data_IF_772782959942
#
_entry.id   IF_772782959942
#
_cell.length_a   1.000
_cell.length_b   1.000
_cell.length_c   1.000
_cell.angle_alpha   90.00
_cell.angle_beta   90.00
_cell.angle_gamma   90.00
#
_symmetry.space_group_name_H-M   'P 1'
#
loop_
_entity.id
_entity.type
_entity.pdbx_description
1 polymer ?
#
# COMPACT_ATOMS: atom_id res chain seq x y z
N UNK A 1 38.95 47.74 -19.63
CA UNK A 1 39.26 46.40 -20.16
C UNK A 1 40.37 45.64 -20.34
N UNK A 2 40.35 44.29 -20.20
CA UNK A 2 42.35 43.93 -20.60
C UNK A 2 42.63 44.08 -21.98
N UNK A 3 43.98 44.16 -21.72
CA UNK A 3 44.61 44.56 -23.48
C UNK A 3 45.54 42.96 -22.93
N UNK A 4 46.10 42.89 -24.49
CA UNK A 4 47.69 42.05 -24.40
C UNK A 4 48.16 42.80 -24.25
N UNK A 5 49.99 41.98 -24.31
CA UNK A 5 51.21 42.65 -24.63
C UNK A 5 51.61 43.37 -25.45
N UNK A 6 50.69 43.67 -26.49
CA UNK A 6 51.15 44.52 -27.43
C UNK A 6 49.42 45.70 -27.26
N UNK A 7 48.90 45.86 -26.75
CA UNK A 7 47.96 46.90 -26.66
C UNK A 7 46.98 46.49 -27.16
N UNK A 8 46.60 45.22 -27.70
CA UNK A 8 44.89 45.37 -28.39
C UNK A 8 44.15 44.64 -27.30
N UNK A 9 43.04 45.45 -27.52
CA UNK A 9 41.92 45.03 -26.57
C UNK A 9 41.48 43.62 -26.43
N UNK A 10 41.25 42.84 -25.14
CA UNK A 10 41.19 40.98 -25.39
C UNK A 10 39.25 41.21 -24.80
N UNK A 11 39.16 42.23 -24.66
CA UNK A 11 37.64 41.96 -23.88
C UNK A 11 37.16 42.44 -22.37
N UNK A 12 36.37 42.23 -21.69
CA UNK A 12 36.29 42.53 -20.33
C UNK A 12 36.53 41.29 -19.67
N UNK A 13 37.70 40.94 -18.83
CA UNK A 13 37.92 40.08 -17.58
C UNK A 13 39.03 39.60 -18.06
N UNK A 14 39.65 39.80 -19.41
CA UNK A 14 40.66 38.46 -19.64
C UNK A 14 41.96 39.67 -20.01
N UNK A 15 43.22 39.14 -19.93
CA UNK A 15 44.15 39.61 -19.49
C UNK A 15 45.27 38.72 -19.96
N UNK A 16 46.55 39.20 -20.54
CA UNK A 16 47.74 38.48 -21.16
C UNK A 16 48.83 38.56 -20.13
N UNK A 17 49.15 37.80 -19.44
CA UNK A 17 50.67 37.20 -18.72
C UNK A 17 51.75 37.19 -19.50
N UNK A 18 52.89 37.48 -18.45
CA UNK A 18 54.35 37.93 -19.09
C UNK A 18 55.22 36.04 -19.99
N UNK A 19 54.03 35.59 -19.39
CA UNK A 19 54.40 33.84 -20.16
C UNK A 19 53.92 33.99 -21.21
N UNK A 20 53.13 34.73 -21.97
CA UNK A 20 52.15 34.70 -22.91
C UNK A 20 50.98 34.12 -22.85
N UNK A 21 50.70 33.08 -21.79
CA UNK A 21 49.09 32.71 -21.53
C UNK A 21 48.03 33.76 -21.21
N UNK A 22 47.10 33.18 -20.98
CA UNK A 22 45.69 34.16 -21.27
C UNK A 22 45.49 33.60 -20.30
N UNK A 23 44.74 34.48 -19.85
CA UNK A 23 43.63 34.41 -18.01
C UNK A 23 42.53 35.08 -18.16
N UNK A 24 41.24 34.25 -18.13
CA UNK A 24 40.23 35.15 -17.76
C UNK A 24 39.50 35.00 -16.38
N UNK A 25 39.06 36.33 -15.37
CA UNK A 25 38.30 35.86 -14.37
C UNK A 25 37.18 36.09 -14.16
N UNK A 26 36.35 35.22 -13.43
CA UNK A 26 35.33 35.14 -13.20
C UNK A 26 34.64 35.56 -11.96
N UNK A 27 33.78 34.97 -10.84
CA UNK A 27 33.19 35.35 -9.80
C UNK A 27 32.47 34.18 -9.76
N UNK A 28 32.87 33.46 -8.92
CA UNK A 28 32.34 32.19 -8.24
C UNK A 28 31.00 32.78 -7.44
N UNK A 29 29.77 31.50 -7.01
CA UNK A 29 28.60 32.19 -6.52
C UNK A 29 29.19 32.37 -5.03
N UNK A 30 30.08 32.41 -4.76
CA UNK A 30 30.66 32.64 -3.14
C UNK A 30 31.26 33.98 -3.20
N UNK A 31 30.98 34.88 -4.23
CA UNK A 31 32.15 35.90 -4.00
C UNK A 31 33.50 35.65 -4.38
N UNK A 32 34.15 34.37 -4.30
CA UNK A 32 35.34 34.23 -4.81
C UNK A 32 35.74 34.32 -6.38
N UNK A 33 36.93 35.16 -6.38
CA UNK A 33 37.54 35.24 -7.42
C UNK A 33 38.59 34.15 -8.15
N UNK A 34 37.42 33.45 -8.77
CA UNK A 34 38.31 32.25 -9.78
C UNK A 34 38.76 32.87 -10.96
N UNK A 35 39.71 31.77 -11.34
CA UNK A 35 41.12 32.26 -13.19
C UNK A 35 40.69 31.06 -13.62
N UNK A 36 40.19 30.78 -15.33
CA UNK A 36 40.41 29.73 -16.36
C UNK A 36 41.93 30.33 -16.57
N UNK A 37 42.36 29.44 -17.54
CA UNK A 37 43.99 29.65 -18.29
C UNK A 37 43.45 28.70 -19.39
N UNK A 38 44.42 29.11 -20.60
CA UNK A 38 44.29 28.90 -21.59
C UNK A 38 45.69 29.97 -22.89
N UNK A 39 45.95 29.15 -24.07
CA UNK A 39 47.10 29.82 -24.86
C UNK A 39 46.56 30.39 -26.03
N UNK A 40 45.42 30.53 -25.69
CA UNK A 40 44.55 31.55 -26.90
C UNK A 40 42.87 31.91 -26.14
N UNK A 41 43.10 33.28 -26.80
CA UNK A 41 41.92 34.11 -26.21
C UNK A 41 40.49 33.24 -26.54
N UNK A 42 40.50 32.85 -27.27
CA UNK A 42 39.52 31.70 -27.52
C UNK A 42 39.06 30.79 -27.05
N UNK A 43 39.56 30.08 -26.64
CA UNK A 43 39.86 28.67 -25.75
C UNK A 43 39.30 29.39 -24.20
N UNK A 44 40.44 30.36 -23.81
CA UNK A 44 39.58 31.41 -22.75
C UNK A 44 38.22 31.41 -22.52
N UNK A 45 37.88 31.89 -23.58
CA UNK A 45 36.43 32.77 -23.76
C UNK A 45 35.58 31.57 -23.41
N UNK A 46 35.58 30.66 -24.62
CA UNK A 46 34.90 29.30 -24.04
C UNK A 46 34.88 28.58 -22.99
N UNK A 47 36.18 28.66 -21.68
CA UNK A 47 36.37 28.06 -20.51
C UNK A 47 35.46 28.91 -19.30
N UNK A 48 35.85 30.24 -19.93
CA UNK A 48 34.16 31.25 -19.21
C UNK A 48 33.08 30.74 -19.50
N UNK A 49 32.47 30.77 -20.62
CA UNK A 49 31.33 30.67 -20.78
C UNK A 49 31.00 29.59 -20.10
N UNK A 50 31.57 28.29 -20.43
CA UNK A 50 31.01 26.93 -19.60
C UNK A 50 31.52 27.08 -18.30
N UNK A 51 32.37 27.84 -17.49
CA UNK A 51 32.74 28.35 -15.70
C UNK A 51 31.13 29.07 -15.54
N UNK A 52 30.99 30.36 -16.13
CA UNK A 52 29.79 30.35 -15.78
C UNK A 52 28.15 29.98 -15.85
N UNK A 53 28.30 29.38 -16.97
CA UNK A 53 26.87 28.52 -17.09
C UNK A 53 26.57 27.56 -16.08
N UNK A 54 27.89 26.81 -15.87
CA UNK A 54 28.18 25.64 -14.46
C UNK A 54 27.63 26.66 -13.26
N UNK A 55 28.13 27.86 -13.21
CA UNK A 55 28.06 28.26 -11.96
C UNK A 55 26.63 29.12 -11.81
N UNK A 56 26.34 29.22 -12.85
CA UNK A 56 24.10 29.34 -12.74
C UNK A 56 23.55 28.21 -13.04
N UNK A 57 24.11 27.06 -13.71
CA UNK A 57 23.58 25.45 -12.66
C UNK A 57 23.35 25.30 -11.18
N UNK A 58 24.76 25.41 -10.74
CA UNK A 58 24.67 25.30 -9.49
C UNK A 58 24.03 26.73 -8.82
N UNK A 59 23.97 27.70 -9.26
CA UNK A 59 23.64 28.81 -8.50
C UNK A 59 22.24 28.42 -7.71
N UNK A 60 21.67 27.41 -8.12
CA UNK A 60 20.23 27.35 -7.72
C UNK A 60 20.21 25.79 -6.52
N UNK A 61 21.76 25.62 -6.25
CA UNK A 61 21.73 24.59 -5.21
C UNK A 61 21.85 25.30 -3.65
N UNK A 62 21.43 25.14 -2.81
CA UNK A 62 21.06 25.59 -1.28
C UNK A 62 23.02 24.83 -0.34
N UNK A 63 22.71 24.04 -0.49
CA UNK A 63 24.19 23.00 0.27
C UNK A 63 24.18 21.90 -0.80
N UNK A 64 25.63 21.74 -1.50
CA UNK A 64 25.77 21.11 -2.09
C UNK A 64 26.62 19.45 -1.25
N UNK A 65 26.89 19.82 -0.22
CA UNK A 65 27.89 18.61 0.91
C UNK A 65 26.49 18.42 1.78
N UNK A 66 25.50 18.06 2.03
CA UNK A 66 24.45 17.29 2.34
C UNK A 66 24.35 16.13 1.82
N UNK A 67 24.33 15.14 2.63
CA UNK A 67 24.37 13.39 2.21
C UNK A 67 22.78 13.14 2.44
N UNK A 68 22.32 12.37 1.97
CA UNK A 68 21.35 11.24 2.40
C UNK A 68 20.62 11.15 3.29
N UNK A 69 21.61 10.70 4.09
CA UNK A 69 21.11 10.47 5.64
C UNK A 69 20.90 11.93 6.29
N UNK A 70 21.56 12.84 6.38
CA UNK A 70 21.43 14.55 7.23
C UNK A 70 20.05 14.71 6.35
N UNK A 71 19.97 14.58 5.06
CA UNK A 71 18.51 15.04 4.10
C UNK A 71 17.36 14.42 4.80
N UNK A 72 17.40 12.72 5.05
CA UNK A 72 16.76 12.21 5.40
C UNK A 72 15.65 12.47 6.81
N UNK A 73 16.85 12.71 7.82
CA UNK A 73 16.47 13.09 9.24
C UNK A 73 15.80 14.20 9.06
N UNK A 74 16.07 15.49 8.62
CA UNK A 74 15.83 16.95 7.85
C UNK A 74 14.20 16.54 7.26
N UNK A 75 14.19 15.86 6.44
CA UNK A 75 12.58 14.86 5.64
C UNK A 75 11.52 14.90 6.44
N UNK A 76 12.42 13.79 7.43
CA UNK A 76 11.40 12.85 8.17
C UNK A 76 10.81 13.77 9.02
N UNK A 77 11.58 14.70 9.58
CA UNK A 77 11.33 16.05 10.88
C UNK A 77 10.40 16.72 10.23
N UNK A 78 10.73 17.56 9.04
CA UNK A 78 9.92 18.60 8.80
C UNK A 78 8.62 18.49 7.84
N UNK A 79 8.53 17.17 7.07
CA UNK A 79 7.90 16.85 6.42
C UNK A 79 6.55 15.48 6.91
N UNK A 80 7.03 14.58 7.40
CA UNK A 80 7.00 13.40 7.61
C UNK A 80 5.92 13.40 8.62
N UNK A 81 6.91 13.75 9.75
CA UNK A 81 6.60 13.62 11.23
C UNK A 81 5.52 14.18 11.71
N UNK A 82 4.89 15.48 11.05
CA UNK A 82 3.55 16.44 11.53
C UNK A 82 2.30 16.15 10.83
N UNK A 83 2.72 15.27 9.54
CA UNK A 83 1.51 14.18 9.15
C UNK A 83 1.03 12.68 8.99
N UNK A 84 2.04 11.97 9.27
CA UNK A 84 1.98 10.53 9.04
C UNK A 84 1.81 9.88 10.30
N UNK A 85 1.38 9.05 10.57
CA UNK A 85 1.13 8.05 12.02
C UNK A 85 2.50 7.38 12.41
N UNK A 86 2.67 7.46 14.00
CA UNK A 86 3.76 6.14 14.12
C UNK A 86 4.39 4.96 13.31
N UNK A 87 3.02 4.67 13.04
CA UNK A 87 3.45 2.95 12.22
C UNK A 87 3.65 3.23 10.95
N UNK A 88 3.51 4.60 10.05
CA UNK A 88 4.15 4.88 8.79
C UNK A 88 5.63 5.33 9.12
N UNK A 89 6.15 6.21 10.07
CA UNK A 89 7.29 6.57 10.50
C UNK A 89 7.84 5.51 10.78
N UNK A 90 7.54 4.05 11.54
CA UNK A 90 8.49 2.96 11.93
C UNK A 90 8.78 2.37 10.48
N UNK A 91 8.13 2.39 9.62
CA UNK A 91 7.95 1.28 8.67
C UNK A 91 9.13 2.50 7.04
N UNK A 92 8.85 3.83 7.35
CA UNK A 92 9.90 4.64 6.79
C UNK A 92 11.46 4.41 7.11
N UNK A 93 11.26 4.17 8.47
CA UNK A 93 12.71 4.30 9.32
C UNK A 93 13.21 2.90 9.15
N UNK A 94 12.32 1.96 9.23
CA UNK A 94 12.93 0.45 9.08
C UNK A 94 13.34 0.36 7.45
N UNK A 95 12.78 0.83 6.53
CA UNK A 95 12.90 0.63 4.96
C UNK A 95 14.55 1.14 4.75
N UNK A 96 14.23 2.54 4.93
CA UNK A 96 15.58 3.60 4.54
C UNK A 96 17.06 2.89 5.71
N UNK A 97 16.82 2.86 7.21
CA UNK A 97 17.91 2.05 7.73
C UNK A 97 18.38 0.71 7.20
N UNK A 98 17.52 0.20 6.62
CA UNK A 98 18.01 -1.23 6.32
C UNK A 98 18.48 -1.69 4.79
N UNK A 99 17.64 -0.68 4.19
CA UNK A 99 17.41 -0.93 2.66
C UNK A 99 18.66 0.20 1.45
N UNK A 100 18.32 1.44 2.17
CA UNK A 100 18.95 2.85 1.76
C UNK A 100 19.90 3.61 2.10
N UNK A 101 19.94 3.70 3.91
CA UNK A 101 21.15 4.32 4.02
C UNK A 101 22.71 3.25 4.10
N UNK A 102 22.48 1.82 3.92
CA UNK A 102 23.93 1.36 3.99
C UNK A 102 24.31 1.48 2.40
N UNK A 103 23.74 1.97 1.98
CA UNK A 103 24.19 2.31 0.05
C UNK A 103 24.46 3.63 -0.23
N UNK A 104 23.73 4.67 0.09
CA UNK A 104 23.42 5.76 -0.25
C UNK A 104 23.56 6.77 1.07
N UNK A 105 23.65 6.06 1.83
CA UNK A 105 23.56 7.09 3.55
C UNK A 105 24.32 8.38 3.35
N UNK A 106 25.75 7.77 3.52
CA UNK A 106 26.94 8.81 2.88
C UNK A 106 27.06 9.33 1.50
N UNK A 107 26.50 9.53 0.99
CA UNK A 107 26.90 9.78 -0.63
C UNK A 107 25.43 11.00 -0.77
N UNK A 108 26.72 12.19 -1.18
CA UNK A 108 26.37 13.60 -1.57
C UNK A 108 24.92 13.45 -2.21
N UNK A 109 23.92 14.16 -2.11
CA UNK A 109 22.61 14.13 -2.84
C UNK A 109 22.92 14.37 -4.30
N UNK A 110 23.26 15.55 -4.47
CA UNK A 110 24.28 15.69 -5.84
C UNK A 110 24.87 14.57 -6.88
N UNK A 111 25.12 13.81 -5.91
CA UNK A 111 25.97 12.37 -6.59
C UNK A 111 25.47 11.04 -6.66
N UNK A 112 24.48 11.55 -6.48
CA UNK A 112 22.77 10.17 -6.38
C UNK A 112 22.52 9.95 -7.77
N UNK A 113 22.51 9.27 -8.66
CA UNK A 113 22.26 8.79 -9.89
C UNK A 113 21.46 8.14 -10.22
N UNK A 114 20.32 7.88 -11.34
CA UNK A 114 19.71 7.11 -11.80
C UNK A 114 20.56 5.46 -11.66
N UNK A 115 21.08 5.56 -12.19
CA UNK A 115 21.85 3.90 -12.86
C UNK A 115 22.26 3.69 -10.65
N UNK A 116 22.70 3.88 -10.06
CA UNK A 116 22.82 3.87 -8.62
C UNK A 116 22.07 3.20 -8.32
N UNK A 117 20.41 4.33 -7.95
CA UNK A 117 19.15 3.46 -7.68
C UNK A 117 18.33 2.25 -8.47
N UNK A 118 18.58 2.42 -9.57
CA UNK A 118 18.36 1.35 -10.46
C UNK A 118 18.80 -0.29 -9.81
N UNK A 119 20.33 0.23 -9.97
CA UNK A 119 21.40 -0.91 -9.27
C UNK A 119 20.41 -1.40 -7.76
N UNK A 120 20.20 -0.51 -6.75
CA UNK A 120 19.64 -0.77 -5.69
C UNK A 120 18.58 -1.62 -6.01
N UNK A 121 17.66 -1.17 -6.53
CA UNK A 121 16.53 -2.11 -6.78
C UNK A 121 16.97 -3.49 -7.62
N UNK A 122 17.83 -3.14 -7.97
CA UNK A 122 17.95 -4.63 -9.56
C UNK A 122 18.82 -5.54 -7.98
N UNK A 123 19.91 -5.20 -7.20
CA UNK A 123 20.18 -6.09 -6.02
C UNK A 123 19.19 -6.67 -5.24
N UNK A 124 18.13 -5.23 -4.87
CA UNK A 124 17.05 -6.09 -3.76
C UNK A 124 16.56 -7.02 -4.76
N UNK A 125 15.97 -7.02 -6.11
CA UNK A 125 15.52 -8.43 -6.58
C UNK A 125 16.17 -8.98 -6.63
N UNK A 126 17.57 -9.33 -6.74
CA UNK A 126 18.47 -10.74 -6.58
C UNK A 126 18.35 -11.08 -5.17
N UNK A 127 18.19 -10.72 -4.25
CA UNK A 127 17.97 -10.98 -2.71
C UNK A 127 16.34 -11.63 -2.54
N UNK A 128 15.59 -11.55 -3.44
CA UNK A 128 14.09 -12.00 -3.43
C UNK A 128 13.46 -11.02 -2.82
N UNK A 129 13.34 -9.83 -3.18
CA UNK A 129 12.17 -8.91 -2.87
C UNK A 129 11.01 -8.73 -3.71
N UNK A 130 10.17 -8.61 -3.12
CA UNK A 130 8.71 -8.53 -3.95
C UNK A 130 8.46 -7.04 -4.81
N UNK A 131 7.92 -6.96 -5.86
CA UNK A 131 7.37 -5.98 -6.21
C UNK A 131 7.03 -5.39 -4.92
N UNK A 132 6.28 -4.84 -4.34
CA UNK A 132 5.62 -4.14 -3.51
C UNK A 132 6.96 -3.30 -2.53
N UNK A 133 7.71 -4.36 -2.41
CA UNK A 133 9.00 -3.88 -1.41
C UNK A 133 9.96 -2.94 -2.68
N UNK A 134 10.24 -3.53 -3.53
CA UNK A 134 10.63 -2.62 -4.54
C UNK A 134 9.96 -1.50 -4.63
N UNK A 135 8.86 -1.13 -5.08
CA UNK A 135 8.23 -0.21 -5.09
C UNK A 135 8.06 1.08 -4.06
N UNK A 136 7.98 0.26 -2.86
CA UNK A 136 7.61 1.19 -1.38
C UNK A 136 8.95 1.73 -1.33
N UNK A 137 10.53 1.45 -1.89
CA UNK A 137 11.86 1.86 -1.54
C UNK A 137 11.85 3.05 -2.64
N UNK A 138 11.05 2.81 -4.19
CA UNK A 138 11.13 3.48 -5.03
C UNK A 138 10.56 4.73 -4.94
N UNK A 139 9.47 4.65 -4.49
CA UNK A 139 8.32 5.79 -3.86
C UNK A 139 9.10 6.69 -3.29
N UNK A 140 9.69 5.86 -2.01
CA UNK A 140 9.60 6.78 -0.65
C UNK A 140 11.21 7.30 -1.36
N UNK A 141 12.24 7.10 -2.38
CA UNK A 141 12.97 8.05 -2.59
C UNK A 141 12.51 8.65 -3.78
N UNK A 142 11.73 8.84 -4.55
CA UNK A 142 11.09 9.79 -5.12
C UNK A 142 10.29 10.91 -4.37
N UNK A 143 9.78 10.51 -3.40
CA UNK A 143 9.03 11.29 -2.44
C UNK A 143 9.92 12.14 -1.96
N UNK A 144 11.08 12.10 -1.03
CA UNK A 144 12.21 12.69 -0.31
C UNK A 144 13.11 13.48 -1.63
N UNK A 145 13.44 12.61 -2.44
CA UNK A 145 14.22 13.39 -3.34
C UNK A 145 13.78 15.00 -4.53
N UNK A 146 12.15 13.93 -4.47
CA UNK A 146 11.49 15.57 -5.11
C UNK A 146 11.38 16.89 -4.05
N UNK A 147 11.19 16.93 -2.77
CA UNK A 147 10.99 17.65 -1.78
C UNK A 147 12.53 18.40 -1.38
N UNK A 148 13.54 17.36 -1.48
CA UNK A 148 14.94 17.80 -2.18
C UNK A 148 14.89 18.78 -3.45
N UNK A 149 14.51 18.41 -4.43
CA UNK A 149 14.49 19.71 -5.63
C UNK A 149 13.75 20.96 -5.20
N UNK A 150 12.57 20.82 -4.53
CA UNK A 150 12.15 21.79 -4.14
C UNK A 150 12.43 22.97 -3.29
N UNK A 151 13.17 22.20 -1.86
CA UNK A 151 13.81 23.15 -1.37
C UNK A 151 15.57 23.31 -1.85
N UNK A 152 15.46 23.16 -3.48
CA UNK A 152 16.66 23.55 -3.81
C UNK A 152 18.03 23.15 -3.59
N UNK A 153 18.39 21.97 -3.19
CA UNK A 153 19.17 21.01 -2.79
C UNK A 153 19.27 20.18 -4.20
N UNK A 154 18.91 19.59 -4.94
CA UNK A 154 18.89 19.21 -6.16
C UNK A 154 17.94 19.59 -7.44
N UNK A 155 18.56 19.75 -8.67
CA UNK A 155 18.57 20.33 -10.20
C UNK A 155 17.11 19.44 -10.61
N UNK A 156 17.41 18.07 -9.96
CA UNK A 156 16.49 17.25 -10.58
C UNK A 156 16.33 15.92 -9.61
N UNK A 157 15.17 15.06 -9.93
CA UNK A 157 15.12 14.01 -8.61
C UNK A 157 15.74 12.34 -9.84
N UNK A 158 16.76 12.21 -9.45
CA UNK A 158 17.26 11.03 -10.13
C UNK A 158 16.54 9.76 -9.85
N UNK A 159 15.31 9.26 -8.79
CA UNK A 159 14.26 8.61 -8.70
C UNK A 159 13.77 8.45 -9.56
N UNK A 160 13.44 9.52 -10.43
CA UNK A 160 12.38 10.06 -11.31
C UNK A 160 12.50 9.02 -12.34
N UNK A 161 11.18 7.86 -12.87
CA UNK A 161 11.41 7.16 -14.08
C UNK A 161 12.13 6.22 -14.14
N UNK A 162 12.70 5.77 -12.61
CA UNK A 162 13.28 4.18 -12.45
C UNK A 162 12.38 3.39 -12.67
N UNK A 163 12.89 2.03 -13.39
CA UNK A 163 12.09 0.72 -13.36
C UNK A 163 12.17 -0.20 -13.15
N UNK A 164 11.40 -0.77 -12.20
CA UNK A 164 11.38 -1.89 -11.56
C UNK A 164 11.39 -2.75 -12.13
N UNK A 165 12.70 -3.95 -11.55
CA UNK A 165 13.06 -5.53 -12.62
C UNK A 165 11.67 -6.26 -12.34
N UNK A 166 10.68 -5.91 -11.57
CA UNK A 166 9.75 -7.33 -11.65
C UNK A 166 8.15 -6.20 -11.99
N UNK A 167 7.43 -6.58 -12.51
CA UNK A 167 6.04 -6.00 -13.06
C UNK A 167 5.51 -6.05 -12.08
N UNK A 168 4.29 -5.29 -11.88
CA UNK A 168 3.39 -5.39 -10.67
C UNK A 168 2.42 -6.76 -10.70
N UNK A 169 2.25 -7.72 -10.00
CA UNK A 169 1.69 -8.26 -10.07
C UNK A 169 -0.07 -8.34 -10.26
N UNK A 170 -0.56 -8.80 -11.18
CA UNK A 170 -1.97 -9.06 -11.04
C UNK A 170 -2.58 -9.90 -10.25
N UNK A 171 -2.79 -9.62 -8.47
CA UNK A 171 -2.99 -10.01 -7.73
C UNK A 171 -4.83 -10.47 -7.93
N UNK A 172 -4.98 -11.58 -8.23
CA UNK A 172 -6.17 -11.81 -8.23
C UNK A 172 -6.86 -11.63 -6.59
N UNK A 173 -7.83 -10.95 -6.06
CA UNK A 173 -8.20 -11.35 -4.64
C UNK A 173 -8.79 -12.36 -4.50
N UNK A 174 -8.75 -13.32 -3.83
CA UNK A 174 -8.57 -14.58 -3.49
C UNK A 174 -9.57 -14.69 -2.22
N UNK A 175 -11.38 -14.71 -2.28
CA UNK A 175 -11.89 -14.80 -1.74
C UNK A 175 -12.07 -16.31 -1.22
N UNK A 176 -12.37 -17.72 -0.78
CA UNK A 176 -12.89 -18.41 -0.64
C UNK A 176 -13.47 -18.98 -1.00
N UNK A 177 -13.72 -20.13 -1.97
CA UNK A 177 -14.45 -21.15 -2.56
C UNK A 177 -15.79 -21.48 -1.85
N UNK A 178 -17.07 -21.85 -2.36
CA UNK A 178 -17.39 -22.12 -1.47
C UNK A 178 -17.49 -23.64 -0.59
N UNK A 179 -17.01 -24.14 -1.66
CA UNK A 179 -16.04 -25.64 -0.95
C UNK A 179 -15.14 -25.29 0.18
N UNK A 180 -14.30 -24.72 0.10
CA UNK A 180 -13.31 -24.09 0.78
C UNK A 180 -13.83 -23.67 1.99
N UNK A 181 -14.75 -22.58 2.09
CA UNK A 181 -15.46 -22.03 2.89
C UNK A 181 -16.02 -23.24 4.29
N UNK A 182 -16.64 -24.08 3.56
CA UNK A 182 -17.35 -25.35 4.16
C UNK A 182 -16.69 -26.07 5.03
N UNK A 183 -15.71 -26.69 4.20
CA UNK A 183 -14.72 -27.39 4.91
C UNK A 183 -14.02 -26.58 5.84
N UNK A 184 -13.49 -25.81 5.73
CA UNK A 184 -12.82 -24.54 6.67
C UNK A 184 -13.62 -24.37 7.82
N UNK A 185 -14.91 -24.02 7.68
CA UNK A 185 -15.78 -24.17 8.98
C UNK A 185 -15.86 -25.55 9.56
N UNK A 186 -16.42 -26.37 8.52
CA UNK A 186 -16.90 -27.61 9.20
C UNK A 186 -15.79 -28.24 10.28
N UNK A 187 -14.23 -28.41 10.08
CA UNK A 187 -13.03 -28.49 10.31
C UNK A 187 -12.43 -27.40 11.56
N UNK A 188 -13.24 -26.33 11.34
CA UNK A 188 -13.24 -25.68 12.68
C UNK A 188 -13.96 -25.59 13.51
N UNK A 189 -14.83 -26.57 13.40
CA UNK A 189 -16.23 -26.49 14.13
C UNK A 189 -15.65 -26.63 15.60
N UNK A 190 -15.63 -26.50 16.87
CA UNK A 190 -15.70 -26.77 18.07
C UNK A 190 -14.20 -26.30 18.56
N UNK A 191 -13.38 -25.91 17.79
CA UNK A 191 -11.98 -25.05 17.62
C UNK A 191 -12.67 -24.18 18.51
N UNK A 192 -10.78 -23.62 19.56
CA UNK A 192 -11.34 -22.62 20.23
C UNK A 192 -11.59 -21.12 20.06
N UNK A 193 -10.69 -21.05 17.99
CA UNK A 193 -11.34 -19.33 17.46
C UNK A 193 -12.31 -20.08 16.82
N UNK A 194 -12.97 -20.78 16.48
CA UNK A 194 -14.15 -21.16 15.53
C UNK A 194 -15.29 -19.95 16.04
N UNK A 195 -15.26 -19.52 16.77
CA UNK A 195 -16.31 -18.36 17.04
C UNK A 195 -16.07 -17.11 16.10
N UNK A 196 -14.54 -17.03 16.31
CA UNK A 196 -13.98 -15.87 15.99
C UNK A 196 -13.82 -15.89 14.15
N UNK A 197 -14.03 -17.21 13.92
CA UNK A 197 -13.52 -17.37 12.17
C UNK A 197 -14.77 -16.85 11.87
N UNK A 198 -16.33 -17.42 12.30
CA UNK A 198 -17.49 -17.31 12.03
C UNK A 198 -17.71 -15.69 12.18
N UNK A 199 -17.22 -14.98 13.19
CA UNK A 199 -17.99 -13.72 13.01
C UNK A 199 -16.86 -13.01 12.28
N UNK A 200 -15.60 -12.98 12.11
CA UNK A 200 -14.85 -12.75 10.23
C UNK A 200 -15.36 -12.55 9.17
N UNK A 201 -15.82 -13.64 9.02
CA UNK A 201 -16.62 -14.14 7.33
C UNK A 201 -17.72 -13.34 7.17
N UNK A 202 -18.40 -13.05 8.16
CA UNK A 202 -19.98 -12.69 8.45
C UNK A 202 -19.68 -11.13 8.29
N UNK A 203 -19.15 -10.53 8.99
CA UNK A 203 -18.55 -8.95 9.09
C UNK A 203 -17.81 -8.17 8.44
N UNK A 204 -16.75 -9.16 7.97
CA UNK A 204 -15.69 -8.61 7.40
C UNK A 204 -15.12 -7.52 8.06
N UNK A 205 -15.02 -7.90 9.50
CA UNK A 205 -14.50 -6.39 9.91
C UNK A 205 -12.80 -6.88 9.74
N UNK A 206 -12.09 -5.83 9.86
CA UNK A 206 -10.20 -6.19 9.34
C UNK A 206 -9.38 -6.72 10.61
N UNK A 207 -8.87 -7.90 10.62
CA UNK A 207 -8.31 -8.42 11.93
C UNK A 207 -7.96 -7.53 12.64
N UNK A 208 -7.33 -6.60 13.09
CA UNK A 208 -7.27 -5.64 13.86
C UNK A 208 -8.57 -4.97 14.25
N UNK A 209 -9.60 -4.38 13.85
CA UNK A 209 -10.69 -4.37 14.32
C UNK A 209 -11.47 -5.31 15.57
N UNK A 210 -11.33 -6.47 15.09
CA UNK A 210 -11.96 -7.83 14.93
C UNK A 210 -11.17 -7.90 16.56
N UNK A 211 -9.49 -8.00 16.85
CA UNK A 211 -9.11 -7.97 18.09
C UNK A 211 -9.19 -7.15 19.19
N UNK A 212 -9.62 -5.95 18.69
CA UNK A 212 -10.24 -4.69 19.40
C UNK A 212 -11.64 -5.07 20.31
N UNK A 213 -12.30 -5.83 19.36
CA UNK A 213 -14.13 -5.26 19.67
C UNK A 213 -14.33 -6.29 21.26
N UNK A 214 -14.89 -5.67 21.73
CA UNK A 214 -15.75 -5.12 23.05
C UNK A 214 -17.65 -5.92 22.97
N UNK A 215 -17.56 -6.63 24.29
CA UNK A 215 -18.70 -6.79 24.66
C UNK A 215 -19.97 -5.48 24.21
N UNK A 216 -19.05 -4.09 25.00
CA UNK A 216 -20.42 -3.23 24.45
C UNK A 216 -20.19 -2.62 23.31
N UNK A 217 -19.47 -2.60 22.51
CA UNK A 217 -19.68 -2.52 20.46
C UNK A 217 -20.33 -3.15 20.25
N UNK A 218 -21.04 -4.46 20.79
CA UNK A 218 -22.20 -5.08 19.78
C UNK A 218 -23.63 -4.02 20.39
N UNK A 219 -24.22 -4.21 19.61
CA UNK A 219 -26.23 -3.41 20.17
C UNK A 219 -26.23 -4.46 19.66
N UNK A 220 -27.11 -5.66 20.32
CA UNK A 220 -27.97 -6.73 20.26
C UNK A 220 -29.18 -6.33 19.92
N UNK A 221 -29.95 -5.25 20.29
CA UNK A 221 -31.24 -4.73 19.90
C UNK A 221 -31.49 -4.60 18.32
N UNK A 222 -30.41 -3.69 17.63
CA UNK A 222 -30.32 -3.55 16.51
C UNK A 222 -29.61 -4.19 15.51
N UNK A 223 -28.97 -5.17 15.84
CA UNK A 223 -28.11 -6.52 15.62
C UNK A 223 -27.16 -5.38 14.79
N UNK A 224 -26.32 -5.11 15.41
CA UNK A 224 -25.21 -4.17 14.67
C UNK A 224 -23.96 -3.93 16.22
N UNK A 225 -22.40 -4.41 14.96
CA UNK A 225 -21.28 -4.26 15.33
C UNK A 225 -21.39 -2.58 15.57
N UNK A 226 -20.27 -1.86 16.58
CA UNK A 226 -19.75 -0.43 16.65
C UNK A 226 -18.78 -0.77 16.61
N UNK A 227 -17.60 -0.22 15.26
CA UNK A 227 -16.48 -0.34 15.22
C UNK A 227 -15.48 1.18 15.03
N UNK A 228 -15.03 0.93 16.21
CA UNK A 228 -14.63 1.97 16.70
C UNK A 228 -13.09 2.17 17.44
N UNK A 229 -12.43 1.49 17.42
CA UNK A 229 -10.88 1.31 17.74
C UNK A 229 -10.26 -0.30 16.94
N UNK A 230 -9.26 -0.26 17.05
CA UNK A 230 -8.11 -1.01 16.25
C UNK A 230 -6.97 -1.19 17.27
N UNK A 231 -6.45 -2.98 16.87
CA UNK A 231 -5.33 -3.47 17.66
C UNK A 231 -4.51 -3.53 16.96
N UNK A 232 -3.06 -2.59 17.41
CA UNK A 232 -1.73 -3.56 16.93
C UNK A 232 -0.96 -4.45 17.73
N UNK A 233 -0.34 -5.05 17.33
CA UNK A 233 0.89 -5.76 17.85
C UNK A 233 2.54 -5.41 17.01
N UNK A 234 3.14 -4.35 17.28
CA UNK A 234 3.92 -3.96 16.89
C UNK A 234 5.18 -3.15 17.46
N UNK A 235 6.27 -2.84 17.34
CA UNK A 235 7.03 -2.09 17.80
C UNK A 235 7.03 -0.42 17.51
N UNK A 236 6.27 0.24 17.81
CA UNK A 236 6.50 1.51 17.52
C UNK A 236 7.92 2.75 18.12
N UNK A 237 7.73 3.47 17.69
CA UNK A 237 8.85 4.20 18.14
C UNK A 237 8.18 4.65 19.70
N UNK A 238 9.15 4.98 20.52
CA UNK A 238 9.53 5.04 22.10
C UNK A 238 9.51 3.81 22.85
N UNK A 239 9.12 2.93 21.99
CA UNK A 239 8.81 1.27 22.89
C UNK A 239 10.43 0.48 22.61
N UNK A 240 10.50 -0.16 24.18
CA UNK A 240 11.54 -1.14 23.93
C UNK A 240 11.36 -2.40 23.31
N UNK A 241 10.22 -2.83 22.97
CA UNK A 241 10.06 -4.37 22.43
C UNK A 241 8.62 -4.09 21.48
N UNK A 242 8.23 -4.95 20.84
CA UNK A 242 7.11 -5.22 20.33
C UNK A 242 5.72 -5.13 21.12
N UNK A 243 4.92 -4.67 21.24
CA UNK A 243 4.12 -4.23 22.20
C UNK A 243 2.42 -3.78 21.50
N UNK A 244 1.34 -3.88 22.20
CA UNK A 244 0.34 -3.81 21.93
C UNK A 244 -0.08 -2.80 21.39
N UNK A 245 -0.47 -2.37 21.04
CA UNK A 245 -0.87 -0.65 20.94
C UNK A 245 -2.63 -0.38 20.23
N UNK A 246 -3.62 0.23 21.06
CA UNK A 246 -4.75 0.65 20.93
C UNK A 246 -5.02 1.55 20.61
N UNK A 247 -5.90 1.80 19.31
CA UNK A 247 -6.10 3.66 19.27
C UNK A 247 -7.09 3.62 17.31
N UNK A 248 -7.29 4.73 17.17
CA UNK A 248 -8.56 4.73 16.81
C UNK A 248 -8.45 4.19 15.25
N UNK A 249 -9.29 3.84 14.44
CA UNK A 249 -8.94 3.04 12.91
C UNK A 249 -8.21 3.84 12.35
N UNK A 250 -7.44 3.93 11.71
CA UNK A 250 -6.61 4.30 9.74
C UNK A 250 -7.62 5.53 8.92
N UNK A 251 -8.66 5.40 8.88
CA UNK A 251 -9.38 6.70 8.91
C UNK A 251 -10.43 6.78 9.15
N UNK A 252 -11.29 8.03 9.22
CA UNK A 252 -12.76 8.67 9.60
C UNK A 252 -13.64 7.32 9.14
N UNK A 253 -13.48 7.16 7.96
CA UNK A 253 -14.89 5.73 7.53
C UNK A 253 -14.52 4.93 8.14
N UNK A 254 -13.38 4.67 7.85
CA UNK A 254 -13.34 3.20 9.31
C UNK A 254 -14.31 3.24 10.73
N UNK A 255 -14.13 3.90 11.26
CA UNK A 255 -15.70 4.24 12.21
C UNK A 255 -16.94 4.25 11.50
N UNK A 256 -17.50 2.81 11.58
CA UNK A 256 -18.81 2.45 11.39
C UNK A 256 -19.66 1.31 12.05
N UNK A 257 -21.12 0.83 11.19
CA UNK A 257 -21.72 0.50 12.00
C UNK A 257 -21.52 -0.73 11.09
N UNK A 258 -21.64 -1.99 11.64
CA UNK A 258 -21.68 -3.18 10.78
C UNK A 258 -22.81 -4.23 11.02
N UNK A 259 -23.94 -4.42 10.17
CA UNK A 259 -25.17 -5.16 10.24
C UNK A 259 -24.36 -6.51 10.62
N UNK A 260 -25.32 -7.61 11.24
CA UNK A 260 -25.16 -8.71 11.59
C UNK A 260 -25.76 -10.04 11.60
N UNK A 261 -25.82 -10.94 11.19
CA UNK A 261 -27.11 -11.93 10.59
C UNK A 261 -26.91 -12.85 11.68
N UNK A 262 -27.77 -14.00 11.65
CA UNK A 262 -28.28 -15.01 12.84
C UNK A 262 -26.85 -15.84 13.15
N UNK A 263 -25.99 -16.01 12.01
CA UNK A 263 -25.23 -17.01 12.21
C UNK A 263 -23.82 -16.27 13.03
N UNK A 264 -24.02 -14.74 12.73
CA UNK A 264 -22.53 -14.05 13.41
C UNK A 264 -23.42 -13.69 15.52
N UNK A 265 -24.81 -13.20 15.10
CA UNK A 265 -25.10 -13.52 16.48
C UNK A 265 -25.01 -14.80 17.12
N UNK A 266 -24.94 -15.78 16.78
CA UNK A 266 -24.88 -16.86 17.63
C UNK A 266 -23.12 -17.23 18.00
N UNK A 267 -22.71 -17.11 17.23
CA UNK A 267 -21.09 -17.16 17.58
C UNK A 267 -21.29 -15.82 18.16
N UNK A 268 -21.43 -14.67 18.55
CA UNK A 268 -21.02 -13.96 19.46
C UNK A 268 -21.86 -14.05 20.54
N UNK A 269 -22.44 -14.65 20.99
CA UNK A 269 -23.40 -15.44 22.49
C UNK A 269 -22.51 -16.61 23.29
N UNK A 270 -22.62 -17.39 22.06
CA UNK A 270 -21.27 -18.29 21.80
C UNK A 270 -19.81 -18.17 22.60
N UNK A 271 -19.47 -17.07 22.26
CA UNK A 271 -17.90 -16.27 22.47
C UNK A 271 -17.98 -15.69 23.69
N UNK A 272 -19.05 -14.85 24.04
CA UNK A 272 -19.58 -13.97 25.71
C UNK A 272 -19.54 -15.18 26.56
N UNK A 273 -20.34 -16.29 26.37
CA UNK A 273 -20.08 -17.45 27.36
C UNK A 273 -18.63 -17.95 27.36
N UNK A 274 -17.94 -18.15 26.26
CA UNK A 274 -16.31 -18.91 26.40
C UNK A 274 -15.42 -17.88 27.22
N UNK A 275 -15.85 -16.67 26.79
CA UNK A 275 -14.58 -15.76 27.03
C UNK A 275 -14.92 -15.63 28.83
N UNK A 276 -16.11 -15.52 29.45
CA UNK A 276 -16.20 -15.40 30.79
C UNK A 276 -15.36 -16.70 31.57
N UNK A 277 -15.61 -18.16 30.55
CA UNK A 277 -14.90 -19.03 31.69
C UNK A 277 -13.66 -19.19 31.23
N UNK A 278 -12.55 -18.73 30.21
CA UNK A 278 -11.73 -18.27 29.78
C UNK A 278 -10.85 -17.23 30.71
N UNK A 279 -11.57 -16.00 31.19
CA UNK A 279 -11.12 -14.86 32.18
C UNK A 279 -11.56 -15.55 33.68
N UNK A 280 -12.16 -16.17 33.74
CA UNK A 280 -12.69 -16.93 34.90
C UNK A 280 -11.34 -17.86 35.64
N UNK A 281 -10.26 -18.95 34.65
CA UNK A 281 -9.58 -19.43 35.38
C UNK A 281 -8.05 -18.66 35.04
N UNK A 282 -8.38 -17.56 34.09
CA UNK A 282 -6.97 -16.86 34.11
C UNK A 282 -6.18 -16.06 35.26
N UNK A 283 -5.06 -16.28 35.63
CA UNK A 283 -4.26 -16.19 36.53
C UNK A 283 -4.26 -14.33 36.10
N UNK A 284 -4.11 -13.73 35.12
CA UNK A 284 -3.41 -12.49 34.34
C UNK A 284 -4.41 -11.67 34.54
N UNK A 285 -5.05 -10.95 35.56
CA UNK A 285 -5.86 -9.85 35.61
C UNK A 285 -6.13 -8.73 35.36
N UNK A 286 -4.81 -8.47 35.38
CA UNK A 286 -4.11 -7.08 35.03
C UNK A 286 -3.69 -6.60 34.22
N UNK A 287 -4.24 -6.65 32.52
CA UNK A 287 -3.83 -6.22 31.53
C UNK A 287 -4.01 -5.07 31.41
N UNK A 288 -3.14 -3.90 31.09
CA UNK A 288 -4.12 -3.02 30.94
C UNK A 288 -4.58 -2.37 29.10
N UNK A 289 -5.14 -3.24 29.18
CA UNK A 289 -6.16 -3.39 28.16
C UNK A 289 -7.94 -3.62 28.52
N UNK A 290 -8.53 -3.14 27.66
CA UNK A 290 -9.75 -3.64 27.89
C UNK A 290 -10.08 -5.05 27.56
N UNK A 291 -11.51 -5.04 28.27
CA UNK A 291 -12.24 -6.90 28.47
C UNK A 291 -12.22 -7.35 26.98
N UNK A 292 -11.27 -7.29 25.75
CA UNK A 292 -11.54 -7.89 24.45
C UNK A 292 -12.15 -8.73 24.22
N UNK A 293 -13.16 -8.96 23.72
CA UNK A 293 -13.79 -10.24 23.60
C UNK A 293 -13.41 -11.92 22.80
N UNK A 294 -12.65 -11.36 21.70
CA UNK A 294 -11.36 -12.62 21.20
C UNK A 294 -10.05 -12.22 22.03
N UNK A 295 -9.74 -13.53 22.91
CA UNK A 295 -8.24 -13.34 24.03
C UNK A 295 -7.39 -14.80 23.46
N UNK A 296 -6.46 -14.79 23.68
CA UNK A 296 -5.72 -16.16 23.73
C UNK A 296 -6.66 -17.15 24.81
N UNK A 297 -6.09 -18.37 24.81
CA UNK A 297 -6.57 -19.48 25.82
C UNK A 297 -6.31 -18.58 27.09
N UNK A 298 -4.82 -18.04 27.52
CA UNK A 298 -4.91 -17.63 28.93
C UNK A 298 -4.95 -15.89 28.78
N UNK A 299 -6.04 -15.53 28.39
CA UNK A 299 -6.90 -14.10 28.51
C UNK A 299 -6.10 -13.35 27.55
N UNK A 300 -5.37 -13.25 27.28
CA UNK A 300 -4.34 -11.85 26.67
C UNK A 300 -5.01 -11.52 24.90
N UNK A 301 -4.32 -10.03 24.78
CA UNK A 301 -4.80 -9.57 23.80
C UNK A 301 -4.02 -10.43 22.34
N UNK A 302 -5.26 -10.55 20.88
CA UNK A 302 -4.86 -11.47 19.85
C UNK A 302 -3.51 -10.40 19.13
N UNK A 303 -3.04 -11.19 18.37
CA UNK A 303 -2.05 -10.22 17.21
C UNK A 303 -2.37 -11.22 15.64
N UNK A 304 -1.89 -10.18 14.55
CA UNK A 304 -2.19 -11.24 13.74
C UNK A 304 -1.35 -12.24 13.45
N UNK A 305 -0.07 -12.48 13.62
CA UNK A 305 0.90 -13.87 13.89
C UNK A 305 -0.10 -15.17 14.60
N UNK A 306 -0.72 -15.16 15.51
CA UNK A 306 -2.02 -15.89 16.69
C UNK A 306 -2.57 -16.35 14.78
N UNK A 307 -3.52 -15.35 15.04
CA UNK A 307 -4.55 -15.42 13.89
C UNK A 307 -4.16 -16.03 12.53
N UNK A 308 -3.03 -16.27 12.15
CA UNK A 308 -2.66 -16.54 10.89
C UNK A 308 -2.16 -17.58 11.39
N UNK A 309 -1.72 -18.19 12.63
CA UNK A 309 -1.14 -19.63 13.12
C UNK A 309 -2.33 -20.37 12.82
N UNK A 310 -3.39 -19.55 13.40
CA UNK A 310 -4.74 -20.64 14.03
C UNK A 310 -5.52 -20.92 12.68
N UNK A 311 -5.66 -20.43 12.13
CA UNK A 311 -6.26 -20.54 10.50
C UNK A 311 -5.04 -21.21 10.05
N UNK A 312 -4.11 -21.28 9.74
CA UNK A 312 -3.10 -22.15 8.72
C UNK A 312 -3.25 -23.76 9.66
N UNK A 313 -3.25 -23.92 11.02
CA UNK A 313 -3.43 -24.96 11.34
C UNK A 313 -5.09 -25.82 11.10
N UNK A 314 -6.36 -25.27 10.64
CA UNK A 314 -7.17 -25.55 10.29
C UNK A 314 -7.04 -25.88 8.65
N UNK A 315 -6.55 -25.30 8.01
CA UNK A 315 -6.14 -25.46 6.35
C UNK A 315 -5.57 -26.51 6.35
N UNK A 316 -4.04 -26.94 7.44
CA UNK A 316 -3.21 -27.70 7.28
C UNK A 316 -4.09 -29.16 7.61
N UNK A 317 -5.16 -29.41 9.26
CA UNK A 317 -6.13 -30.49 9.07
C UNK A 317 -6.65 -30.73 7.88
N UNK A 318 -7.53 -29.97 6.98
CA UNK A 318 -8.17 -29.84 6.22
C UNK A 318 -7.44 -30.67 4.83
N UNK A 319 -6.63 -30.17 4.79
CA UNK A 319 -5.33 -30.76 3.45
C UNK A 319 -5.15 -32.44 3.86
N UNK A 320 -5.24 -32.52 5.05
CA UNK A 320 -4.86 -34.22 5.29
C UNK A 320 -5.55 -34.59 4.82
N UNK A 321 -7.29 -34.23 4.61
CA UNK A 321 -7.97 -35.09 4.12
C UNK A 321 -8.53 -34.56 2.42
N UNK A 322 -7.75 -33.55 1.90
CA UNK A 322 -7.86 -33.72 0.51
C UNK A 322 -6.93 -34.39 -0.72
N UNK A 323 -6.77 -34.06 -1.72
CA UNK A 323 -6.37 -34.92 -2.85
C UNK A 323 -4.58 -33.84 -3.03
N UNK A 324 -3.99 -34.22 -3.18
CA UNK A 324 -2.91 -33.58 -3.47
C UNK A 324 -3.03 -32.60 -4.47
N UNK A 325 -3.88 -32.64 -5.72
CA UNK A 325 -4.24 -31.39 -6.53
C UNK A 325 -5.38 -30.60 -6.51
N UNK A 326 -6.01 -30.91 -5.17
CA UNK A 326 -6.87 -29.81 -4.71
C UNK A 326 -6.94 -29.40 -3.23
N UNK A 327 -5.88 -29.11 -3.05
CA UNK A 327 -5.22 -28.31 -1.97
C UNK A 327 -5.66 -27.19 -1.52
N UNK A 328 -6.65 -26.69 -0.52
CA UNK A 328 -6.79 -25.47 -0.01
C UNK A 328 -5.42 -24.89 -0.25
N UNK A 329 -5.16 -23.25 -0.97
CA UNK A 329 -4.31 -22.66 -0.06
C UNK A 329 -4.64 -22.02 0.67
N UNK A 330 -2.99 -21.62 1.32
CA UNK A 330 -3.16 -20.90 3.04
C UNK A 330 -3.07 -19.47 2.55
N UNK A 331 -4.08 -19.23 3.38
CA UNK A 331 -4.66 -17.52 3.66
C UNK A 331 -4.52 -17.29 4.74
N UNK A 332 -4.30 -15.50 4.50
CA UNK A 332 -3.98 -14.73 5.82
C UNK A 332 -5.98 -14.70 6.61
N UNK A 333 -5.72 -13.94 7.58
CA UNK A 333 -7.44 -13.34 8.42
C UNK A 333 -7.60 -12.42 7.20
N UNK A 334 -7.32 -11.53 6.46
CA UNK A 334 -7.83 -10.79 5.21
C UNK A 334 -8.95 -11.33 4.56
N UNK A 335 -8.35 -12.30 4.18
CA UNK A 335 -9.39 -13.77 3.33
C UNK A 335 -10.63 -13.36 3.76
N UNK A 336 -11.42 -13.54 4.56
CA UNK A 336 -12.79 -14.05 5.44
C UNK A 336 -13.27 -12.38 5.01
N UNK A 337 -12.13 -11.02 4.99
CA UNK A 337 -13.40 -9.62 4.95
C UNK A 337 -12.99 -9.64 2.93
N UNK A 338 -12.62 -10.37 2.47
CA UNK A 338 -12.70 -10.55 0.86
C UNK A 338 -14.02 -11.88 0.67
N UNK A 339 -13.96 -12.99 1.19
CA UNK A 339 -15.19 -13.82 1.58
C UNK A 339 -16.45 -12.96 1.78
N UNK A 340 -16.14 -12.35 2.84
CA UNK A 340 -17.80 -11.57 2.91
C UNK A 340 -18.26 -10.32 1.89
N UNK A 341 -17.24 -9.48 1.97
CA UNK A 341 -17.29 -8.74 0.25
C UNK A 341 -17.92 -9.59 -0.80
N UNK A 342 -17.14 -10.77 -1.53
CA UNK A 342 -17.54 -11.26 -2.54
C UNK A 342 -19.13 -12.02 -1.83
N UNK A 343 -19.67 -12.65 -0.78
CA UNK A 343 -20.82 -13.29 -0.52
C UNK A 343 -21.60 -12.11 -0.54
N UNK A 344 -21.83 -11.26 0.02
CA UNK A 344 -22.16 -9.83 -0.52
C UNK A 344 -22.88 -9.65 -1.62
N UNK A 345 -21.67 -9.34 -2.40
CA UNK A 345 -22.14 -9.57 -3.94
C UNK A 345 -22.86 -10.68 -4.64
N UNK A 346 -22.76 -11.45 -4.67
CA UNK A 346 -23.54 -12.39 -4.81
C UNK A 346 -24.30 -13.12 -4.60
N UNK A 347 -24.93 -12.33 -3.49
CA UNK A 347 -26.40 -11.90 -2.60
C UNK A 347 -27.42 -10.77 -3.37
N UNK A 348 -26.70 -9.81 -3.68
CA UNK A 348 -26.87 -8.90 -4.97
C UNK A 348 -27.18 -7.80 -4.13
N UNK A 349 -26.43 -7.46 -2.83
CA UNK A 349 -26.05 -6.44 -1.97
C UNK A 349 -25.28 -5.11 -2.93
N UNK A 350 -25.93 -4.01 -3.18
CA UNK A 350 -25.03 -3.15 -3.77
C UNK A 350 -24.17 -2.76 -3.22
N UNK A 351 -23.05 -2.08 -3.65
CA UNK A 351 -21.42 -1.80 -4.04
C UNK A 351 -21.00 -0.80 -2.86
N UNK A 352 -22.42 0.35 -2.56
CA UNK A 352 -21.90 1.04 -1.77
C UNK A 352 -22.41 0.61 -0.34
N UNK A 353 -23.56 -0.18 -0.26
CA UNK A 353 -23.64 -0.63 0.75
C UNK A 353 -22.62 -1.53 1.50
N UNK A 354 -22.03 -2.44 0.52
CA UNK A 354 -20.46 -2.83 0.90
C UNK A 354 -19.53 -2.29 1.06
N UNK A 355 -19.51 -1.38 0.55
CA UNK A 355 -18.14 -0.26 0.96
C UNK A 355 -18.33 0.37 2.36
N UNK A 356 -20.00 0.59 2.79
CA UNK A 356 -20.19 1.35 4.08
C UNK A 356 -19.55 0.34 5.03
N UNK A 357 -19.75 -0.86 4.67
CA UNK A 357 -19.59 -1.97 5.76
C UNK A 357 -18.26 -2.66 5.92
N UNK A 358 -17.20 -2.29 4.94
CA UNK A 358 -15.97 -2.54 4.79
C UNK A 358 -15.22 -1.16 5.28
N UNK A 359 -16.12 -0.22 5.11
CA UNK A 359 -15.16 0.82 5.66
C UNK A 359 -13.83 1.32 4.50
N UNK A 360 -14.17 0.95 3.36
CA UNK A 360 -12.78 1.72 2.38
C UNK A 360 -13.18 2.87 2.09
N UNK A 361 -12.16 3.64 1.77
CA UNK A 361 -12.12 5.05 1.95
C UNK A 361 -12.20 5.57 0.25
N UNK A 362 -11.92 4.27 -0.50
CA UNK A 362 -12.80 4.90 -2.04
C UNK A 362 -13.83 3.52 -2.51
N UNK A 363 -14.60 4.37 -3.73
CA UNK A 363 -15.44 2.92 -4.50
C UNK A 363 -14.69 1.91 -5.14
N UNK A 364 -13.40 2.39 -5.48
CA UNK A 364 -12.89 2.43 -6.59
C UNK A 364 -12.00 -0.07 -6.01
N UNK A 365 -11.71 0.63 -4.48
CA UNK A 365 -11.45 -0.91 -3.87
C UNK A 365 -12.31 -1.71 -3.76
N UNK A 366 -13.64 -1.32 -3.56
CA UNK A 366 -14.83 -1.79 -3.31
C UNK A 366 -15.21 -2.80 -4.61
N UNK A 367 -15.34 -2.16 -5.97
CA UNK A 367 -15.05 -2.41 -7.34
C UNK A 367 -14.34 -3.25 -7.95
N UNK A 368 -13.14 -3.60 -8.05
CA UNK A 368 -12.78 -3.97 -8.28
C UNK A 368 -12.99 -5.66 -7.50
N UNK A 369 -13.29 -5.70 -6.05
CA UNK A 369 -13.70 -6.56 -5.59
C UNK A 369 -15.07 -7.18 -6.63
N UNK A 370 -15.82 -6.46 -6.53
CA UNK A 370 -16.98 -6.76 -7.59
C UNK A 370 -17.33 -7.44 -9.23
N UNK A 371 -16.22 -6.41 -9.45
CA UNK A 371 -15.66 -6.96 -11.36
C UNK A 371 -15.53 -8.36 -11.36
N UNK A 372 -14.28 -8.95 -10.28
CA UNK A 372 -14.38 -10.20 -10.15
C UNK A 372 -15.21 -11.49 -10.15
N UNK A 373 -16.27 -10.87 -9.44
CA UNK A 373 -17.58 -11.55 -8.52
C UNK A 373 -18.72 -12.09 -10.25
N UNK A 374 -18.79 -10.55 -10.89
CA UNK A 374 -19.61 -10.59 -11.64
C UNK A 374 -19.27 -10.84 -13.06
N UNK A 375 -17.98 -11.67 -13.37
CA UNK A 375 -17.59 -12.14 -14.67
C UNK A 375 -18.13 -13.61 -14.32
N UNK A 376 -18.56 -14.11 -13.54
CA UNK A 376 -19.35 -15.38 -13.36
C UNK A 376 -20.61 -15.23 -13.47
N UNK A 377 -21.04 -14.03 -13.37
CA UNK A 377 -22.77 -13.97 -14.05
C UNK A 377 -23.15 -12.89 -14.88
N UNK A 378 -22.06 -13.09 -15.98
CA UNK A 378 -22.71 -12.24 -16.81
C UNK A 378 -23.82 -12.79 -17.90
N UNK A 379 -24.16 -13.69 -17.88
CA UNK A 379 -24.96 -14.40 -18.41
C UNK A 379 -26.33 -13.98 -17.77
N UNK A 380 -26.34 -14.77 -16.83
CA UNK A 380 -27.77 -14.17 -15.72
C UNK A 380 -28.16 -12.75 -15.75
N UNK A 381 -27.63 -12.01 -15.80
CA UNK A 381 -27.79 -10.26 -15.83
C UNK A 381 -28.08 -10.01 -17.01
N UNK A 382 -28.13 -10.97 -18.26
CA UNK A 382 -28.83 -10.56 -19.36
C UNK A 382 -30.20 -10.76 -19.25
N UNK A 383 -30.37 -12.00 -18.59
CA UNK A 383 -31.62 -12.32 -18.28
C UNK A 383 -32.36 -11.80 -17.01
N UNK A 384 -31.65 -10.77 -16.45
CA UNK A 384 -32.45 -9.95 -15.66
C UNK A 384 -32.68 -8.41 -16.48
N UNK A 385 -32.03 -8.34 -17.45
CA UNK A 385 -31.94 -7.28 -18.41
C UNK A 385 -33.38 -7.63 -19.44
N UNK A 386 -33.22 -8.66 -20.04
CA UNK A 386 -34.51 -9.30 -20.79
C UNK A 386 -35.92 -8.91 -19.95
N UNK A 387 -36.13 -10.02 -19.15
CA UNK A 387 -37.20 -9.50 -17.54
C UNK A 387 -37.74 -8.48 -17.53
N UNK A 388 -37.00 -7.13 -17.59
CA UNK A 388 -37.06 -5.62 -17.59
C UNK A 388 -37.44 -4.88 -18.86
N UNK A 389 -37.01 -5.46 -20.01
CA UNK A 389 -37.03 -4.83 -21.30
C UNK A 389 -38.52 -5.37 -21.81
N UNK A 390 -39.70 -5.76 -21.25
CA UNK A 390 -40.92 -5.95 -21.96
C UNK A 390 -41.06 -5.64 -23.44
N UNK A 391 -40.00 -6.19 -24.06
CA UNK A 391 -40.27 -6.67 -25.40
C UNK A 391 -41.08 -8.08 -25.78
N UNK A 392 -41.71 -7.60 -26.71
CA UNK A 392 -42.43 -8.78 -27.38
C UNK A 392 -41.70 -9.75 -27.37
N UNK A 393 -41.67 -11.36 -27.05
CA UNK A 393 -40.87 -12.35 -27.02
C UNK A 393 -41.19 -12.82 -28.86
N UNK A 394 -39.38 -12.54 -28.99
CA UNK A 394 -39.60 -13.35 -30.41
C UNK A 394 -40.32 -14.41 -30.98
N UNK A 395 -40.67 -15.33 -30.09
CA UNK A 395 -40.80 -16.67 -30.62
C UNK A 395 -42.21 -16.51 -30.35
N UNK A 396 -43.09 -15.60 -29.88
CA UNK A 396 -44.67 -15.43 -29.88
C UNK A 396 -44.97 -15.34 -31.15
N UNK A 397 -43.85 -14.35 -32.16
CA UNK A 397 -44.42 -14.24 -33.43
C UNK A 397 -43.99 -15.30 -34.59
N UNK A 398 -43.33 -16.42 -34.23
CA UNK A 398 -43.15 -17.41 -34.70
C UNK A 398 -43.85 -18.58 -34.97
N UNK A 399 -44.99 -18.74 -33.77
CA UNK A 399 -46.57 -19.48 -34.10
C UNK A 399 -47.46 -19.56 -35.04
N UNK A 400 -47.19 -18.05 -35.75
CA UNK A 400 -48.28 -17.64 -36.91
C UNK A 400 -48.23 -17.42 -38.13
N UNK A 401 -46.71 -18.60 -38.48
CA UNK A 401 -47.03 -18.54 -39.97
C UNK A 401 -47.16 -20.50 -40.19
N UNK A 402 -47.93 -21.03 -39.10
CA UNK A 402 -48.63 -22.65 -39.89
C UNK A 402 -49.70 -22.88 -39.93
N UNK A 403 -50.53 -21.48 -40.49
CA UNK A 403 -51.79 -21.40 -41.18
C UNK A 403 -51.38 -20.76 -43.09
N UNK A 404 -51.64 -22.16 -43.29
CA UNK A 404 -52.11 -22.03 -45.31
C UNK A 404 -52.74 -20.83 -45.98
N UNK A 405 -51.53 -20.77 -46.80
CA UNK A 405 -51.89 -20.61 -48.23
C UNK A 405 -50.98 -21.14 -49.00
N UNK A 406 -50.81 -21.85 -49.64
CA UNK A 406 -50.45 -22.62 -50.84
C UNK A 406 -50.73 -21.66 -52.16
N UNK A 407 -49.49 -20.99 -52.32
CA UNK A 407 -49.92 -20.63 -53.64
C UNK A 407 -49.74 -20.84 -54.47
N UNK A 408 -50.92 -21.34 -55.44
CA UNK A 408 -50.65 -21.77 -56.35
C UNK A 408 -50.41 -21.45 -57.80
N UNK A 409 -49.11 -21.72 -58.15
CA UNK A 409 -48.68 -20.75 -59.37
C UNK A 409 -49.76 -21.70 -61.06
N UNK A 410 -50.68 -21.10 -61.35
CA UNK A 410 -51.36 -22.19 -62.44
C UNK A 410 -50.95 -21.09 -63.42
N UNK A 411 -50.09 -21.33 -64.99
CA UNK A 411 -49.77 -20.48 -66.07
C UNK A 411 -48.15 -20.48 -66.13
#
# INVERSE_FOLDING_TARGET
>A
MGKNLKGKELGKGITQRKNGVYHGRYVDRFGARRSVYGTTVKEVKAKLAEAELNEQKLSNIVDEKITLDEWYEKWMRVYKEPVVRLSTKTTYNSMYRRLISPVFGKTRLVNITKLMITDLVNNMSKKGYQYESLNKVKVLLIDMLNRAMEDQFLIRNPAKGVRLPKNKPQNEIKALSKEDQTDFFECAAGTFYNNMFVVAVNTGLRPGELYALTEEDIDWKNNVIHVNRTLLYQKLEGDECKTFHLGPPKTETSIRTVPINSYCRKALEKQIIQHKIVMAKTCRKNLEFPDFLFTTKLGTPLNAQLYCDAIERIVQEVNLMRDPLDLMETFSGHCFRHTFATRCFEAGIVPKTVQAYLGHASLQMTMDLYTAVMEHKKVNDMQLLEDSIDLPDPAAEINLASNEKVIKFCG
#
